data_IF_973303812023
#
_entry.id   IF_973303812023
#
_cell.length_a   1.000
_cell.length_b   1.000
_cell.length_c   1.000
_cell.angle_alpha   90.00
_cell.angle_beta   90.00
_cell.angle_gamma   90.00
#
_symmetry.space_group_name_H-M   'P 1'
#
loop_
_entity.id
_entity.type
_entity.pdbx_description
1 polymer ?
#
# COMPACT_ATOMS: atom_id res chain seq x y z
N UNK A 1 -1.27 19.95 14.03
CA UNK A 1 -0.26 20.43 13.26
C UNK A 1 -1.13 21.49 12.43
N UNK A 2 -0.15 22.54 11.89
CA UNK A 2 0.00 23.02 10.59
C UNK A 2 -0.18 22.14 8.91
N UNK A 3 -1.20 22.25 7.84
CA UNK A 3 -1.41 21.35 6.78
C UNK A 3 0.11 21.37 6.15
N UNK A 4 0.64 22.38 6.16
CA UNK A 4 1.62 22.34 5.29
C UNK A 4 2.88 21.47 5.72
N UNK A 5 2.92 21.41 7.20
CA UNK A 5 4.07 20.82 7.79
C UNK A 5 3.74 18.95 7.45
N UNK A 6 2.68 18.50 7.28
CA UNK A 6 1.99 17.40 6.72
C UNK A 6 1.94 17.23 5.38
N UNK A 7 1.87 17.99 4.74
CA UNK A 7 2.37 17.43 3.21
C UNK A 7 3.78 17.58 3.29
N UNK A 8 4.66 18.50 3.57
CA UNK A 8 6.35 18.20 3.74
C UNK A 8 6.43 16.99 4.05
N UNK A 9 5.99 16.29 5.16
CA UNK A 9 6.12 14.47 5.59
C UNK A 9 5.73 13.80 4.25
N UNK A 10 4.60 14.23 3.64
CA UNK A 10 4.26 12.93 2.63
C UNK A 10 4.74 12.86 1.90
N UNK A 11 5.29 14.59 0.87
CA UNK A 11 6.50 14.67 -0.01
C UNK A 11 8.08 14.03 -0.04
N UNK A 12 8.46 14.28 1.28
CA UNK A 12 9.59 13.24 2.07
C UNK A 12 10.01 12.37 2.24
N UNK A 13 8.71 11.72 2.41
CA UNK A 13 8.66 10.19 2.70
C UNK A 13 7.93 9.67 1.56
N UNK A 14 7.35 10.06 0.46
CA UNK A 14 7.66 9.54 -0.75
C UNK A 14 8.37 9.48 -1.37
N UNK A 15 9.45 10.55 -1.54
CA UNK A 15 10.78 10.58 -2.32
C UNK A 15 11.67 9.46 -1.11
N UNK A 16 12.00 9.02 -0.30
CA UNK A 16 12.88 8.21 0.24
C UNK A 16 12.39 6.96 -0.23
N UNK A 17 11.11 6.34 0.02
CA UNK A 17 10.65 5.05 -0.70
C UNK A 17 10.71 5.17 -1.88
N UNK A 18 10.68 6.19 -3.04
CA UNK A 18 11.53 5.78 -4.13
C UNK A 18 12.91 5.91 -4.49
N UNK A 19 13.79 6.71 -3.57
CA UNK A 19 15.11 6.82 -4.14
C UNK A 19 16.08 5.40 -2.84
N UNK A 20 15.53 5.12 -1.82
CA UNK A 20 15.64 4.56 -1.27
C UNK A 20 14.97 3.25 -1.28
N UNK A 21 15.04 2.07 -1.71
CA UNK A 21 13.33 1.23 -1.70
C UNK A 21 14.26 0.09 -1.06
N UNK A 22 14.45 0.06 0.26
CA UNK A 22 15.53 -0.68 1.40
C UNK A 22 14.92 -0.09 2.97
N UNK A 23 15.43 -1.25 3.20
CA UNK A 23 14.96 -1.05 4.86
C UNK A 23 15.06 0.35 5.61
N UNK A 24 16.26 1.01 5.40
CA UNK A 24 16.53 2.19 5.74
C UNK A 24 15.74 3.26 5.35
N UNK A 25 15.66 3.04 3.88
CA UNK A 25 14.85 4.50 3.40
C UNK A 25 13.25 4.34 4.00
N UNK A 26 12.68 2.93 4.16
CA UNK A 26 11.65 2.59 5.03
C UNK A 26 11.16 2.79 6.01
N UNK A 27 12.34 2.44 7.36
CA UNK A 27 12.33 3.02 8.45
C UNK A 27 12.33 4.13 8.79
N UNK A 28 13.31 5.31 7.90
CA UNK A 28 13.58 6.64 8.22
C UNK A 28 12.17 7.33 7.54
N UNK A 29 11.14 6.71 6.45
CA UNK A 29 10.06 7.09 6.10
C UNK A 29 8.68 6.58 6.98
N UNK A 30 8.65 5.46 7.99
CA UNK A 30 8.61 4.96 9.30
C UNK A 30 8.28 6.39 10.20
N UNK A 31 9.84 6.83 10.71
CA UNK A 31 10.07 7.34 11.39
C UNK A 31 9.23 9.07 11.15
N UNK A 32 9.44 9.28 10.39
CA UNK A 32 8.81 10.86 9.89
C UNK A 32 7.27 10.76 9.11
N UNK A 33 6.52 9.98 8.92
CA UNK A 33 5.24 9.71 9.37
C UNK A 33 4.75 9.29 10.23
N UNK A 34 5.08 8.61 11.16
CA UNK A 34 5.05 8.55 12.20
C UNK A 34 4.13 9.15 13.57
N UNK A 35 5.10 10.99 12.97
CA UNK A 35 4.64 11.91 13.59
C UNK A 35 2.86 12.03 13.18
N UNK A 36 2.30 11.80 12.13
CA UNK A 36 0.94 12.08 11.48
C UNK A 36 -0.23 10.72 12.04
N UNK A 37 0.55 9.86 12.53
CA UNK A 37 -0.16 8.87 13.13
C UNK A 37 -1.59 9.18 13.51
N UNK A 38 -1.96 9.95 14.73
CA UNK A 38 -2.78 10.60 15.31
C UNK A 38 -3.82 10.99 14.59
N UNK A 39 -3.51 11.64 13.15
CA UNK A 39 -4.10 11.98 12.69
C UNK A 39 -4.82 10.76 11.45
N UNK A 40 -4.36 9.86 11.40
CA UNK A 40 -4.81 9.28 10.54
C UNK A 40 -6.50 8.32 10.73
N UNK A 41 -6.59 8.16 9.63
CA UNK A 41 -7.99 6.85 9.80
C UNK A 41 -7.52 5.37 10.15
N UNK A 42 -7.35 4.84 10.86
CA UNK A 42 -6.72 3.38 11.36
C UNK A 42 -7.77 2.43 10.91
N UNK A 43 -9.00 2.87 11.67
CA UNK A 43 -9.73 1.83 11.71
C UNK A 43 -11.10 2.78 11.05
N UNK A 44 -12.24 1.66 10.05
CA UNK A 44 -13.42 2.67 9.71
C UNK A 44 -14.38 0.93 9.73
N UNK A 45 -15.50 1.05 10.00
CA UNK A 45 -17.01 -0.08 9.43
C UNK A 45 -17.73 -0.01 8.12
N UNK A 46 -17.73 0.65 7.08
CA UNK A 46 -17.92 0.54 5.64
C UNK A 46 -18.21 -0.96 5.05
N UNK A 47 -18.40 -1.42 5.91
CA UNK A 47 -18.55 -3.29 4.91
C UNK A 47 -18.76 -3.11 3.77
N UNK A 48 -19.37 -2.44 3.18
CA UNK A 48 -19.55 -2.60 1.38
C UNK A 48 -18.62 -2.17 0.21
N UNK A 49 -17.68 -1.53 0.83
CA UNK A 49 -16.18 -1.58 0.41
C UNK A 49 -15.25 -2.67 0.59
N UNK A 50 -15.67 -3.50 1.55
CA UNK A 50 -14.48 -4.53 2.06
C UNK A 50 -14.91 -5.02 1.31
N UNK A 51 -16.27 -5.84 0.81
CA UNK A 51 -16.72 -7.00 0.13
C UNK A 51 -15.87 -6.64 -1.52
N UNK A 52 -16.16 -5.33 -2.12
CA UNK A 52 -16.09 -5.18 -3.30
C UNK A 52 -13.98 -5.13 -3.42
N UNK A 53 -13.39 -4.74 -1.72
CA UNK A 53 -12.48 -4.91 -2.13
C UNK A 53 -11.65 -6.04 -2.22
N UNK A 54 -12.41 -7.00 -1.36
CA UNK A 54 -11.70 -8.67 -1.72
C UNK A 54 -12.24 -9.10 -2.96
N UNK A 55 -13.60 -8.69 -3.43
CA UNK A 55 -13.67 -9.02 -4.74
C UNK A 55 -12.96 -8.50 -6.27
N UNK A 56 -12.17 -7.47 -5.91
CA UNK A 56 -11.23 -7.26 -6.37
C UNK A 56 -9.64 -7.46 -6.66
N UNK A 57 -9.59 -7.87 -5.47
CA UNK A 57 -8.20 -8.74 -4.87
C UNK A 57 -8.20 -9.74 -5.51
N UNK A 58 -9.11 -10.70 -5.16
CA UNK A 58 -9.77 -11.77 -6.14
C UNK A 58 -9.06 -11.98 -7.53
N UNK A 59 -10.14 -11.01 -8.42
CA UNK A 59 -9.64 -10.58 -9.80
C UNK A 59 -8.08 -10.86 -9.60
N UNK A 60 -8.10 -9.84 -9.13
CA UNK A 60 -5.89 -9.01 -9.60
C UNK A 60 -4.97 -10.38 -9.04
N UNK A 61 -5.47 -11.19 -8.02
CA UNK A 61 -4.76 -12.07 -7.70
C UNK A 61 -5.25 -13.42 -8.69
N UNK A 62 -6.07 -13.74 -9.16
CA UNK A 62 -6.35 -14.82 -10.47
C UNK A 62 -5.84 -14.87 -11.38
N UNK A 63 -5.55 -13.44 -11.92
CA UNK A 63 -5.44 -12.82 -13.06
C UNK A 63 -3.70 -12.83 -13.47
N UNK A 64 -2.89 -12.46 -11.66
CA UNK A 64 -1.18 -12.25 -11.48
C UNK A 64 -1.16 -14.34 -11.66
N UNK A 65 -1.79 -14.74 -11.05
CA UNK A 65 -1.14 -16.33 -10.83
C UNK A 65 -1.62 -16.88 -12.29
N UNK A 66 -2.44 -16.74 -13.17
CA UNK A 66 -2.42 -17.17 -14.14
C UNK A 66 -1.34 -16.77 -15.11
N UNK A 67 -0.86 -15.68 -15.11
CA UNK A 67 0.48 -15.09 -15.55
C UNK A 67 1.51 -16.01 -15.17
N UNK A 68 1.65 -15.82 -14.37
CA UNK A 68 2.44 -16.69 -13.85
C UNK A 68 3.69 -16.10 -12.69
N UNK A 69 3.88 -16.45 -11.82
CA UNK A 69 5.11 -16.28 -11.08
C UNK A 69 6.56 -15.45 -11.29
N UNK A 70 6.76 -14.63 -11.59
CA UNK A 70 8.21 -13.89 -11.93
C UNK A 70 9.06 -14.16 -11.33
N UNK A 71 10.25 -13.69 -11.78
CA UNK A 71 11.38 -14.44 -10.90
C UNK A 71 11.32 -13.94 -9.85
N UNK A 72 11.60 -15.09 -8.46
CA UNK A 72 11.84 -14.31 -6.80
C UNK A 72 13.53 -13.97 -7.26
N UNK A 73 13.66 -12.68 -7.15
CA UNK A 73 14.27 -12.09 -6.65
C UNK A 73 14.92 -12.21 -4.73
N UNK A 74 16.12 -12.14 -4.65
CA UNK A 74 16.11 -11.99 -3.09
C UNK A 74 15.91 -11.21 -2.46
N UNK A 75 14.68 -11.39 -1.51
CA UNK A 75 14.37 -10.43 -1.12
C UNK A 75 14.70 -10.35 0.54
N UNK A 76 14.43 -9.08 1.02
CA UNK A 76 14.34 -9.39 2.47
C UNK A 76 12.91 -9.34 3.00
N UNK A 77 12.33 -10.31 3.23
CA UNK A 77 11.17 -10.91 4.03
C UNK A 77 10.22 -9.84 4.59
N UNK A 78 11.07 -10.08 5.77
CA UNK A 78 10.73 -8.51 6.90
C UNK A 78 10.52 -7.71 6.31
N UNK A 79 11.44 -6.92 5.49
CA UNK A 79 11.12 -5.62 4.72
C UNK A 79 9.44 -5.95 3.74
N UNK A 80 9.69 -6.35 2.61
CA UNK A 80 8.53 -6.75 1.53
C UNK A 80 7.30 -7.18 2.43
N UNK A 81 6.92 -8.31 3.32
CA UNK A 81 6.27 -8.60 3.88
C UNK A 81 5.46 -7.96 4.82
N UNK A 82 6.09 -6.97 5.51
CA UNK A 82 5.68 -6.29 7.00
C UNK A 82 6.02 -4.47 6.49
N UNK A 83 7.20 -4.18 6.75
CA UNK A 83 7.79 -3.10 6.86
C UNK A 83 7.05 -2.06 5.40
N UNK A 84 7.59 -2.34 4.11
CA UNK A 84 7.01 -1.59 3.19
C UNK A 84 5.56 -1.98 3.01
N UNK A 85 4.99 -3.09 3.28
CA UNK A 85 3.56 -2.64 3.84
C UNK A 85 2.41 -1.48 4.49
N UNK A 86 3.43 -1.83 5.51
CA UNK A 86 2.50 -0.71 6.59
C UNK A 86 3.31 1.04 5.80
N UNK A 87 4.23 1.08 5.65
CA UNK A 87 5.01 2.49 4.71
C UNK A 87 4.03 2.70 3.43
N UNK A 88 4.06 2.05 3.07
CA UNK A 88 3.40 2.30 1.69
C UNK A 88 1.82 2.64 1.83
N UNK A 89 0.74 1.44 2.86
CA UNK A 89 -0.08 2.21 3.28
C UNK A 89 -0.60 3.56 3.85
N UNK A 90 0.58 4.01 4.88
CA UNK A 90 0.23 5.12 5.20
C UNK A 90 0.73 6.11 4.24
N UNK A 91 1.63 5.95 3.29
CA UNK A 91 2.14 6.84 2.42
C UNK A 91 1.01 6.99 1.05
N UNK A 92 0.59 6.01 0.75
CA UNK A 92 0.01 6.16 -0.36
C UNK A 92 -1.58 5.98 -0.46
N UNK A 93 -2.21 5.62 0.96
CA UNK A 93 -3.67 5.65 1.47
C UNK A 93 -4.02 6.93 2.55
N UNK A 94 -3.04 6.41 3.59
CA UNK A 94 -2.83 7.37 4.76
C UNK A 94 -3.19 9.11 4.76
N UNK A 95 -1.62 9.28 4.60
CA UNK A 95 -1.46 10.73 4.11
C UNK A 95 -2.48 11.80 2.85
N UNK A 96 -2.54 11.27 0.96
CA UNK A 96 -3.00 11.87 0.68
C UNK A 96 -4.49 11.94 0.71
N UNK A 97 -5.32 10.71 1.71
CA UNK A 97 -6.38 11.28 2.45
C UNK A 97 -6.53 12.03 3.42
N UNK A 98 -5.70 12.84 3.79
CA UNK A 98 -5.53 13.44 4.74
C UNK A 98 -5.24 14.63 4.21
N UNK A 99 -4.38 15.06 2.86
CA UNK A 99 -3.97 16.09 2.99
C UNK A 99 -4.76 16.66 1.36
N UNK A 100 -5.09 15.75 0.38
CA UNK A 100 -5.43 15.88 -0.91
C UNK A 100 -7.16 16.08 -0.82
N UNK A 101 -7.59 17.06 -2.03
CA UNK A 101 -8.97 16.49 -1.91
C UNK A 101 -9.35 14.65 -1.90
N UNK A 102 -10.84 14.55 -1.60
CA UNK A 102 -10.98 13.21 -1.96
C UNK A 102 -10.73 12.33 -3.40
N UNK A 103 -10.82 12.91 -4.41
CA UNK A 103 -10.77 12.77 -5.94
C UNK A 103 -9.67 12.41 -6.05
N UNK A 104 -8.34 13.60 -5.38
CA UNK A 104 -6.89 13.65 -6.56
C UNK A 104 -6.42 12.48 -5.28
N UNK A 105 -6.70 11.83 -3.69
CA UNK A 105 -6.63 11.00 -3.08
C UNK A 105 -6.83 9.87 -3.87
N UNK A 106 -8.08 9.37 -4.32
CA UNK A 106 -8.10 8.43 -5.01
C UNK A 106 -7.23 8.08 -6.39
N UNK A 107 -6.73 8.99 -7.06
CA UNK A 107 -6.15 8.80 -8.16
C UNK A 107 -5.07 8.39 -7.66
N UNK A 108 -4.21 9.47 -6.58
CA UNK A 108 -2.82 8.93 -5.82
C UNK A 108 -2.92 7.51 -5.36
N UNK A 109 -3.61 7.47 -4.97
CA UNK A 109 -3.64 5.85 -4.05
C UNK A 109 -3.76 4.57 -4.97
N UNK A 110 -4.29 4.96 -6.01
CA UNK A 110 -4.41 3.89 -7.51
C UNK A 110 -3.34 4.00 -8.44
N UNK A 111 -3.62 5.16 -9.41
CA UNK A 111 -2.89 5.55 -10.23
C UNK A 111 -1.39 5.40 -10.26
N UNK A 112 -0.67 6.73 -9.40
CA UNK A 112 0.49 6.69 -9.13
C UNK A 112 1.19 6.02 -8.37
N UNK A 113 0.11 5.12 -7.15
CA UNK A 113 1.11 3.74 -6.62
C UNK A 113 1.11 2.63 -7.90
N UNK A 114 0.42 2.40 -8.51
CA UNK A 114 0.19 1.75 -10.04
C UNK A 114 1.46 1.68 -10.76
N UNK A 115 1.92 2.89 -11.24
CA UNK A 115 2.69 3.36 -12.01
C UNK A 115 4.47 3.68 -11.50
N UNK A 116 4.12 2.87 -10.11
CA UNK A 116 5.68 2.92 -9.66
C UNK A 116 6.16 1.58 -9.74
N UNK A 117 5.49 0.22 -10.36
CA UNK A 117 5.36 -0.85 -10.58
C UNK A 117 5.67 -1.57 -12.07
N UNK A 118 6.63 -2.86 -11.90
CA UNK A 118 6.74 -3.10 -13.35
C UNK A 118 6.15 -4.20 -13.81
N UNK A 119 4.48 -3.92 -13.84
CA UNK A 119 2.91 -4.13 -14.14
C UNK A 119 2.11 -3.05 -13.95
N UNK A 120 2.53 -2.22 -14.20
CA UNK A 120 1.29 -0.92 -14.02
C UNK A 120 -0.12 -1.63 -13.82
N UNK A 121 -0.14 -2.44 -14.77
CA UNK A 121 -2.50 -2.12 -15.11
C UNK A 121 -2.58 -3.44 -14.09
N UNK A 122 -1.67 -4.65 -13.70
CA UNK A 122 -1.68 -5.55 -12.45
C UNK A 122 -2.00 -4.65 -10.88
N UNK A 123 -1.23 -4.18 -10.86
CA UNK A 123 -0.32 -3.28 -9.73
C UNK A 123 -1.45 -2.12 -9.40
N UNK A 124 -2.27 -1.66 -10.62
CA UNK A 124 -3.75 -0.70 -10.21
C UNK A 124 -4.69 -1.41 -10.09
N UNK A 125 -4.83 -2.80 -10.54
CA UNK A 125 -6.02 -3.45 -10.04
C UNK A 125 -6.00 -4.14 -7.76
N UNK A 126 -4.99 -4.08 -7.90
CA UNK A 126 -4.21 -4.43 -6.64
C UNK A 126 -4.48 -3.04 -6.06
N UNK A 127 -3.89 -1.98 -6.08
CA UNK A 127 -4.50 -0.67 -5.78
C UNK A 127 -5.49 -0.23 -5.59
N UNK A 128 -6.54 -0.40 -6.18
CA UNK A 128 -7.84 -0.55 -6.55
C UNK A 128 -8.62 -1.11 -5.11
N UNK A 129 -8.24 -2.22 -5.13
CA UNK A 129 -8.49 -3.07 -3.81
C UNK A 129 -8.07 -2.91 -2.74
N UNK A 130 -6.42 -1.88 -2.72
CA UNK A 130 -6.47 -1.63 -1.32
C UNK A 130 -7.27 -0.17 -0.97
N UNK A 131 -7.21 0.27 -1.90
CA UNK A 131 -7.86 1.68 -1.99
C UNK A 131 -9.63 1.63 -0.95
N UNK A 132 -9.94 0.71 -1.57
CA UNK A 132 -11.49 -0.18 -1.22
C UNK A 132 -11.41 -0.65 0.09
N UNK A 133 -10.19 -1.34 0.47
CA UNK A 133 -10.07 -1.87 1.96
C UNK A 133 -10.01 -0.75 2.81
N UNK A 134 -9.24 0.27 2.13
CA UNK A 134 -8.75 1.85 2.88
C UNK A 134 -10.48 2.40 3.49
N UNK A 135 -10.81 2.59 2.35
CA UNK A 135 -12.37 3.25 2.43
C UNK A 135 -13.38 2.52 3.38
N UNK A 136 -13.15 0.96 3.54
CA UNK A 136 -13.90 0.46 4.10
C UNK A 136 -13.67 -0.13 5.44
N UNK A 137 -12.50 -0.06 6.06
CA UNK A 137 -11.88 -0.72 7.17
C UNK A 137 -10.71 0.14 7.74
N UNK A 138 -10.10 1.56 7.04
CA UNK A 138 -9.47 1.80 7.36
C UNK A 138 -8.06 1.50 7.56
N UNK A 139 -6.61 2.06 7.50
CA UNK A 139 -5.41 1.78 7.24
C UNK A 139 -5.25 0.44 7.98
N UNK A 140 -6.18 -0.07 8.65
CA UNK A 140 -5.84 -1.48 9.23
C UNK A 140 -5.98 -2.59 8.42
N UNK A 141 -7.34 -2.77 8.05
CA UNK A 141 -7.33 -3.31 6.50
C UNK A 141 -6.74 -3.43 5.13
N UNK A 142 -6.58 -2.03 5.22
CA UNK A 142 -5.16 -2.03 4.07
C UNK A 142 -4.05 -2.59 4.06
N UNK A 143 -3.78 -2.47 5.37
CA UNK A 143 -1.90 -2.62 5.75
C UNK A 143 -2.53 -4.47 5.49
N UNK A 144 -3.34 -5.12 6.46
CA UNK A 144 -3.97 -6.18 6.50
C UNK A 144 -4.02 -6.98 5.15
N UNK A 145 -4.61 -6.61 3.94
CA UNK A 145 -4.51 -7.21 2.65
C UNK A 145 -3.43 -7.09 2.09
N UNK A 146 -2.80 -5.62 2.25
CA UNK A 146 -1.47 -5.70 1.19
C UNK A 146 -0.67 -6.56 1.87
N UNK A 147 0.09 -6.60 3.68
CA UNK A 147 0.99 -7.90 4.08
C UNK A 147 0.31 -9.26 3.76
N UNK A 148 -0.90 -9.52 3.48
CA UNK A 148 -1.49 -11.09 3.46
C UNK A 148 -1.14 -11.28 1.89
N UNK A 149 -1.31 -10.34 0.79
CA UNK A 149 -1.21 -10.61 -0.44
C UNK A 149 0.59 -10.45 -0.41
N UNK A 150 1.32 -9.80 -0.25
CA UNK A 150 2.73 -10.09 -0.02
C UNK A 150 3.47 -11.64 0.64
N UNK A 151 2.76 -11.83 1.70
CA UNK A 151 2.95 -13.32 2.12
C UNK A 151 2.53 -14.25 1.20
N UNK A 152 1.82 -14.35 0.87
CA UNK A 152 1.39 -15.06 -0.09
C UNK A 152 1.60 -15.50 -1.64
N UNK A 153 2.32 -14.76 -1.93
CA UNK A 153 3.32 -14.40 -2.87
C UNK A 153 4.49 -14.88 -2.84
N UNK A 154 4.89 -14.88 -1.19
CA UNK A 154 6.36 -15.20 -0.67
C UNK A 154 6.05 -16.39 -0.60
N UNK A 155 5.24 -16.91 0.02
CA UNK A 155 4.96 -18.90 0.31
C UNK A 155 5.07 -19.13 -0.82
N UNK A 156 4.39 -19.00 -2.41
CA UNK A 156 4.23 -19.45 -3.58
C UNK A 156 5.53 -19.54 -4.26
N UNK A 157 6.03 -18.53 -4.41
CA UNK A 157 7.89 -18.19 -4.42
C UNK A 157 8.60 -19.08 -3.80
N UNK A 158 8.61 -19.89 -2.64
CA UNK A 158 9.39 -20.61 -1.86
C UNK A 158 8.56 -22.14 -2.04
N UNK A 159 7.86 -22.19 -2.77
CA UNK A 159 7.05 -23.47 -3.09
C UNK A 159 6.45 -23.73 -1.60
N UNK A 160 6.15 -23.59 -0.86
CA UNK A 160 5.05 -23.51 0.45
C UNK A 160 3.77 -23.62 0.43
N UNK A 161 3.26 -22.94 -0.51
CA UNK A 161 1.52 -23.15 -1.55
C UNK A 161 2.18 -23.85 -2.74
#
# INVERSE_FOLDING_TARGET
MKNEFIVLIFILSLFLILIENNIVGYSIALALTSITFRNLKWVDRGIGYLLSALAIYALAFAIDFYVGPKEYLHIDIPVVDVLAPVVEEVIFRGLPFLVLPRWAALIFSTAVFALLHPFPLLAFLYAIALTLAYLGGGLASSIVLHTANNVIWTLIYLHLL
#
